data_IF_181336684356
#
_entry.id   IF_181336684356
#
_cell.length_a   1.000
_cell.length_b   1.000
_cell.length_c   1.000
_cell.angle_alpha   90.00
_cell.angle_beta   90.00
_cell.angle_gamma   90.00
#
_symmetry.space_group_name_H-M   'P 1'
#
loop_
_entity.id
_entity.type
_entity.pdbx_description
1 polymer ?
#
# COMPACT_ATOMS: atom_id res chain seq x y z
N UNK A 1 15.60 -16.11 5.02
CA UNK A 1 14.01 -16.29 4.71
C UNK A 1 13.77 -17.39 4.23
N UNK A 2 13.04 -18.13 4.86
CA UNK A 2 12.69 -19.21 3.70
C UNK A 2 12.16 -18.91 2.50
N UNK A 3 12.04 -20.01 1.78
CA UNK A 3 11.13 -19.54 0.44
C UNK A 3 9.43 -19.30 0.69
N UNK A 4 9.40 -19.80 1.74
CA UNK A 4 7.53 -19.38 1.77
C UNK A 4 7.15 -18.04 2.87
N UNK A 5 7.85 -17.40 3.31
CA UNK A 5 7.64 -16.18 4.09
C UNK A 5 7.42 -14.59 2.69
N UNK A 6 8.16 -14.64 1.65
CA UNK A 6 7.58 -13.90 0.57
C UNK A 6 6.19 -14.34 0.46
N UNK A 7 5.72 -15.26 -0.29
CA UNK A 7 4.78 -15.48 -0.45
C UNK A 7 3.46 -15.11 0.22
N UNK A 8 3.47 -15.65 1.73
CA UNK A 8 3.28 -15.59 2.57
C UNK A 8 2.45 -14.23 2.72
N UNK A 9 3.75 -13.34 3.06
CA UNK A 9 3.36 -11.93 3.17
C UNK A 9 2.46 -11.10 1.93
N UNK A 10 2.59 -11.59 0.67
CA UNK A 10 1.85 -11.15 -0.32
C UNK A 10 0.16 -11.55 -0.49
N UNK A 11 0.05 -12.72 -0.04
CA UNK A 11 -1.19 -13.49 0.27
C UNK A 11 -1.79 -12.68 1.36
N UNK A 12 -1.13 -12.46 2.69
CA UNK A 12 -1.48 -11.22 3.69
C UNK A 12 -2.31 -9.77 3.23
N UNK A 13 -1.58 -9.38 2.32
CA UNK A 13 -1.41 -8.40 1.83
C UNK A 13 -2.66 -7.90 0.96
N UNK A 14 -2.95 -9.00 -0.51
CA UNK A 14 -4.09 -9.00 -0.50
C UNK A 14 -5.21 -9.70 -0.68
N UNK A 15 -4.97 -10.39 0.52
CA UNK A 15 -6.61 -10.91 1.60
C UNK A 15 -6.77 -9.79 1.83
N UNK A 16 -5.78 -8.48 2.72
CA UNK A 16 -6.50 -7.61 3.97
C UNK A 16 -7.08 -6.55 2.58
N UNK A 17 -6.27 -6.80 1.16
CA UNK A 17 -7.15 -5.61 0.01
C UNK A 17 -8.78 -6.21 -0.04
N UNK A 18 -8.63 -7.37 -0.31
CA UNK A 18 -9.75 -8.10 -0.99
C UNK A 18 -10.98 -7.38 -0.03
N UNK A 19 -10.52 -7.92 1.35
CA UNK A 19 -11.97 -8.19 2.71
C UNK A 19 -12.17 -6.63 2.86
N UNK A 20 -11.67 -5.53 2.39
CA UNK A 20 -12.11 -4.29 2.83
C UNK A 20 -12.88 -3.74 1.54
N UNK A 21 -13.02 -4.98 1.03
CA UNK A 21 -13.89 -4.08 -0.74
C UNK A 21 -14.87 -5.21 -0.79
N UNK A 22 -14.96 -6.30 -0.34
CA UNK A 22 -15.63 -7.75 -0.45
C UNK A 22 -17.23 -6.83 -0.22
N UNK A 23 -17.70 -5.83 1.17
CA UNK A 23 -18.98 -6.03 0.58
C UNK A 23 -19.56 -4.65 -0.47
N UNK A 24 -18.83 -4.23 -1.21
CA UNK A 24 -18.79 -2.90 -1.95
C UNK A 24 -19.50 -3.70 -3.26
N UNK A 25 -20.61 -3.05 -3.72
CA UNK A 25 -21.08 -2.55 -5.16
C UNK A 25 -20.13 -2.39 -6.22
N UNK A 26 -20.58 -2.76 -8.18
CA UNK A 26 -19.64 -2.61 -8.58
C UNK A 26 -19.86 -1.47 -9.00
N UNK A 27 -20.70 -0.15 -8.67
CA UNK A 27 -21.28 1.13 -8.27
C UNK A 27 -20.13 1.56 -7.70
N UNK A 28 -19.94 1.49 -6.65
CA UNK A 28 -19.38 1.74 -5.09
C UNK A 28 -17.80 1.77 -5.90
N UNK A 29 -17.47 0.72 -6.46
CA UNK A 29 -15.81 0.57 -6.86
C UNK A 29 -15.88 1.44 -8.24
N UNK A 30 -16.40 1.78 -9.25
CA UNK A 30 -16.19 2.41 -9.84
C UNK A 30 -16.27 4.24 -9.85
N UNK A 31 -16.88 4.35 -9.01
CA UNK A 31 -17.58 6.01 -8.44
C UNK A 31 -16.24 6.48 -8.06
N UNK A 32 -15.79 7.46 -8.21
CA UNK A 32 -15.25 8.43 -8.23
C UNK A 32 -15.84 9.78 -6.82
N UNK A 33 -15.43 9.38 -5.52
CA UNK A 33 -15.84 9.82 -4.53
C UNK A 33 -15.34 11.22 -4.63
N UNK A 34 -14.35 11.45 -4.45
CA UNK A 34 -13.73 12.86 -4.21
C UNK A 34 -12.49 13.11 -5.12
N UNK A 35 -12.68 14.36 -5.90
CA UNK A 35 -11.36 14.79 -6.80
C UNK A 35 -9.98 14.20 -6.13
N UNK A 36 -9.30 14.37 -4.97
CA UNK A 36 -7.82 13.86 -4.33
C UNK A 36 -8.45 12.21 -4.13
N UNK A 37 -9.15 11.75 -4.75
CA UNK A 37 -9.30 10.28 -4.77
C UNK A 37 -9.62 9.34 -5.70
N UNK A 38 -8.40 8.14 -6.00
CA UNK A 38 -8.82 7.73 -7.43
C UNK A 38 -10.48 6.49 -7.61
N UNK A 39 -11.21 6.48 -8.01
CA UNK A 39 -12.10 5.23 -8.17
C UNK A 39 -11.51 3.92 -7.85
N UNK A 40 -12.28 3.39 -6.34
CA UNK A 40 -11.33 2.25 -5.77
C UNK A 40 -10.85 1.07 -6.82
N UNK A 41 -11.82 1.08 -8.34
CA UNK A 41 -11.11 -0.01 -9.05
C UNK A 41 -10.15 0.43 -9.90
N UNK A 42 -9.63 1.61 -9.92
CA UNK A 42 -8.40 2.12 -10.07
C UNK A 42 -6.85 1.47 -9.49
N UNK A 43 -7.54 1.57 -7.83
CA UNK A 43 -6.00 1.19 -6.95
C UNK A 43 -6.01 -0.26 -7.22
N UNK A 44 -7.06 -0.99 -7.15
CA UNK A 44 -7.01 -2.19 -7.76
C UNK A 44 -6.26 -2.64 -8.73
N UNK A 45 -6.48 -2.13 -9.46
CA UNK A 45 -5.86 -2.91 -10.88
C UNK A 45 -4.72 -2.15 -10.94
N UNK A 46 -4.22 -0.65 -10.30
CA UNK A 46 -2.78 -0.26 -10.23
C UNK A 46 -2.05 -1.13 -9.25
N UNK A 47 -2.69 -1.78 -8.23
CA UNK A 47 -1.70 -2.62 -7.06
C UNK A 47 -1.47 -3.63 -8.03
N UNK A 48 -2.44 -4.59 -9.05
CA UNK A 48 -1.66 -5.31 -9.77
C UNK A 48 -0.97 -4.65 -11.02
N UNK A 49 -0.69 -3.91 -10.98
CA UNK A 49 0.20 -3.38 -12.52
C UNK A 49 1.77 -3.16 -11.65
N UNK A 50 1.60 -2.47 -10.63
CA UNK A 50 2.65 -2.41 -9.82
C UNK A 50 3.40 -3.31 -9.69
N UNK A 51 2.57 -4.66 -8.69
CA UNK A 51 3.21 -5.91 -9.08
C UNK A 51 3.75 -6.66 -9.99
N UNK A 52 2.92 -6.55 -11.04
CA UNK A 52 3.65 -7.38 -12.62
C UNK A 52 5.00 -6.69 -12.43
N UNK A 53 4.85 -4.99 -12.80
CA UNK A 53 6.27 -4.57 -12.94
C UNK A 53 7.49 -5.04 -12.05
N UNK A 54 7.40 -4.53 -10.95
CA UNK A 54 8.22 -5.04 -10.20
C UNK A 54 8.79 -6.86 -10.00
N UNK A 55 7.48 -6.90 -9.51
CA UNK A 55 7.70 -8.58 -9.57
C UNK A 55 8.23 -10.18 -10.53
N UNK A 56 7.69 -9.01 -11.61
CA UNK A 56 7.46 -10.05 -13.19
C UNK A 56 8.34 -9.65 -13.92
N UNK A 57 7.90 -8.14 -14.51
CA UNK A 57 8.79 -7.29 -15.28
C UNK A 57 10.55 -7.44 -15.24
N UNK A 58 10.35 -6.63 -14.34
CA UNK A 58 11.97 -6.09 -13.35
C UNK A 58 12.64 -7.33 -12.96
N UNK A 59 12.40 -8.43 -13.13
CA UNK A 59 12.58 -9.67 -12.68
C UNK A 59 13.10 -10.61 -14.19
N UNK A 60 12.69 -10.14 -15.06
CA UNK A 60 12.95 -11.01 -16.27
C UNK A 60 11.79 -11.51 -17.08
N UNK A 61 10.71 -11.34 -16.47
CA UNK A 61 9.71 -12.47 -16.73
C UNK A 61 8.66 -10.99 -18.03
N UNK A 62 8.11 -11.52 -19.01
CA UNK A 62 7.51 -11.10 -19.98
C UNK A 62 6.30 -10.41 -19.26
N UNK A 63 6.03 -9.29 -19.95
CA UNK A 63 4.60 -8.57 -19.44
C UNK A 63 3.54 -9.66 -19.54
N UNK A 64 2.59 -9.33 -19.14
CA UNK A 64 1.32 -10.16 -19.06
C UNK A 64 0.39 -8.91 -20.03
N UNK A 65 0.00 -7.72 -19.23
CA UNK A 65 -0.21 -6.41 -20.37
C UNK A 65 0.17 -5.23 -20.32
N UNK A 66 0.74 -4.86 -21.14
CA UNK A 66 1.07 -3.62 -21.87
C UNK A 66 0.36 -2.58 -21.65
N UNK A 67 -0.53 -2.77 -22.60
CA UNK A 67 -2.21 -1.85 -23.17
C UNK A 67 -2.70 -0.90 -21.18
N UNK A 68 -1.69 -1.64 -20.02
CA UNK A 68 -2.22 -1.20 -18.98
C UNK A 68 -1.27 -0.13 -18.31
N UNK A 69 -0.07 -0.23 -19.26
CA UNK A 69 0.60 1.56 -18.86
C UNK A 69 0.71 2.54 -18.49
N UNK A 70 -0.17 3.18 -19.42
CA UNK A 70 -0.89 4.76 -19.07
C UNK A 70 -1.69 4.90 -18.26
N UNK A 71 -2.82 3.81 -18.50
CA UNK A 71 -3.95 4.20 -17.46
C UNK A 71 -3.51 3.95 -15.91
N UNK A 72 -2.92 2.89 -15.36
CA UNK A 72 -2.30 2.46 -14.23
C UNK A 72 -1.20 3.07 -13.81
N UNK A 73 -0.65 3.86 -14.57
CA UNK A 73 0.79 4.82 -13.90
C UNK A 73 0.38 5.85 -12.64
N UNK A 74 0.63 5.78 -11.79
CA UNK A 74 0.28 6.95 -10.87
C UNK A 74 0.46 7.81 -11.30
N UNK A 75 1.94 8.27 -12.16
CA UNK A 75 2.12 9.98 -12.83
C UNK A 75 1.40 10.33 -13.60
N UNK A 76 0.98 9.52 -14.52
CA UNK A 76 0.15 9.68 -16.10
C UNK A 76 -1.08 10.21 -15.76
N UNK A 77 -2.29 9.87 -14.90
CA UNK A 77 -3.46 10.63 -15.04
C UNK A 77 -3.65 10.97 -13.64
N UNK A 78 -3.82 12.41 -13.48
CA UNK A 78 -4.18 13.05 -12.68
C UNK A 78 -5.20 12.44 -11.55
N UNK A 79 -5.05 12.40 -10.16
CA UNK A 79 -6.30 12.21 -9.53
C UNK A 79 -7.75 12.24 -9.88
N UNK A 80 -7.87 13.82 -9.99
CA UNK A 80 -9.49 14.14 -10.32
C UNK A 80 -9.56 13.66 -11.97
N UNK A 81 -8.98 13.03 -12.75
CA UNK A 81 -9.38 12.59 -13.79
C UNK A 81 -9.72 11.06 -13.79
N UNK A 82 -9.22 9.96 -12.93
CA UNK A 82 -9.68 8.97 -13.07
C UNK A 82 -10.35 8.30 -13.33
N UNK A 83 -11.61 9.13 -12.53
CA UNK A 83 -13.11 8.51 -12.76
C UNK A 83 -13.89 8.65 -14.00
N UNK A 84 -13.31 9.47 -15.51
CA UNK A 84 -13.42 9.37 -16.68
C UNK A 84 -12.78 8.36 -17.08
N UNK A 85 -11.52 7.79 -17.33
CA UNK A 85 -10.84 7.11 -17.85
C UNK A 85 -11.74 5.38 -17.92
N UNK A 86 -11.36 4.69 -19.66
CA UNK A 86 -12.41 3.43 -19.83
C UNK A 86 -11.20 2.44 -18.51
N UNK A 87 -11.22 2.30 -17.27
CA UNK A 87 -11.00 1.52 -16.56
C UNK A 87 -11.52 0.23 -16.63
N UNK A 88 -11.04 -0.51 -16.03
CA UNK A 88 -11.40 -1.98 -16.08
C UNK A 88 -12.71 -2.05 -15.32
N UNK A 89 -13.56 -3.02 -15.61
CA UNK A 89 -15.28 -3.35 -14.39
C UNK A 89 -14.14 -4.13 -13.35
N UNK A 90 -14.87 -4.08 -12.18
CA UNK A 90 -14.30 -4.71 -11.02
C UNK A 90 -13.96 -5.97 -11.20
N UNK A 91 -14.43 -7.10 -11.53
CA UNK A 91 -14.56 -8.39 -12.31
C UNK A 91 -13.65 -8.67 -12.45
N UNK A 92 -12.44 -7.74 -14.24
CA UNK A 92 -12.03 -7.89 -14.70
C UNK A 92 -10.46 -6.98 -13.73
N UNK A 93 -9.99 -6.08 -12.72
CA UNK A 93 -9.60 -5.95 -12.47
C UNK A 93 -9.08 -6.97 -11.37
N UNK A 94 -9.82 -7.68 -10.50
CA UNK A 94 -9.75 -8.91 -10.04
C UNK A 94 -9.16 -10.16 -10.45
N UNK A 95 -9.81 -9.59 -11.48
CA UNK A 95 -9.06 -10.87 -12.59
C UNK A 95 -7.46 -11.21 -13.02
N UNK A 96 -7.44 -9.55 -13.08
CA UNK A 96 -5.97 -9.22 -13.50
C UNK A 96 -5.06 -9.49 -12.24
N UNK A 97 -5.56 -8.86 -11.21
CA UNK A 97 -4.88 -9.14 -9.63
C UNK A 97 -4.10 -10.86 -9.47
N UNK A 98 -5.71 -11.58 -10.02
CA UNK A 98 -5.10 -13.04 -10.01
C UNK A 98 -4.10 -13.93 -10.96
N UNK A 99 -4.31 -13.69 -11.65
CA UNK A 99 -3.20 -13.49 -12.56
C UNK A 99 -1.65 -13.11 -12.73
N UNK A 100 -1.96 -12.06 -12.12
CA UNK A 100 -0.47 -11.24 -11.68
C UNK A 100 -0.15 -12.33 -10.75
N UNK A 101 -0.72 -12.55 -9.49
CA UNK A 101 -0.26 -13.09 -8.52
C UNK A 101 0.16 -14.47 -8.64
N UNK A 102 -0.39 -15.12 -9.71
CA UNK A 102 0.07 -16.56 -10.23
C UNK A 102 1.29 -16.50 -10.82
N UNK A 103 1.14 -15.74 -11.76
CA UNK A 103 2.73 -15.43 -12.78
C UNK A 103 4.04 -14.87 -11.27
N UNK A 104 3.50 -14.34 -10.48
CA UNK A 104 4.73 -13.88 -9.50
C UNK A 104 5.33 -15.54 -8.58
N UNK A 105 3.67 -16.00 -8.05
CA UNK A 105 4.24 -17.27 -7.48
C UNK A 105 4.76 -18.07 -7.93
N UNK A 106 4.30 -18.58 -9.46
CA UNK A 106 4.96 -19.69 -10.10
C UNK A 106 6.21 -19.46 -10.40
N UNK A 107 6.85 -18.26 -10.07
CA UNK A 107 8.15 -17.77 -10.18
C UNK A 107 9.16 -18.69 -9.47
N UNK A 108 8.41 -18.34 -8.03
CA UNK A 108 9.05 -18.75 -6.62
C UNK A 108 9.29 -19.97 -6.46
N UNK A 109 8.28 -20.86 -7.63
CA UNK A 109 8.64 -22.51 -7.45
C UNK A 109 9.25 -22.69 -8.20
N UNK A 110 10.57 -21.86 -8.93
CA UNK A 110 12.07 -22.00 -9.63
C UNK A 110 12.94 -20.97 -9.36
N UNK A 111 12.92 -20.07 -8.83
CA UNK A 111 13.75 -19.29 -8.27
C UNK A 111 13.34 -18.06 -6.79
N UNK A 112 14.56 -17.72 -6.55
CA UNK A 112 13.89 -16.65 -5.11
C UNK A 112 13.51 -15.62 -5.57
N UNK A 113 12.52 -15.47 -5.06
CA UNK A 113 11.98 -13.94 -5.33
C UNK A 113 13.01 -12.89 -4.54
N UNK A 114 13.45 -11.40 -5.43
CA UNK A 114 14.14 -10.76 -4.75
C UNK A 114 13.51 -10.53 -3.25
N UNK A 115 14.04 -10.42 -2.20
CA UNK A 115 12.92 -10.27 -0.83
C UNK A 115 12.98 -8.78 -0.73
N UNK A 116 14.05 -7.44 -0.97
CA UNK A 116 13.43 -6.02 -1.05
C UNK A 116 12.37 -5.29 -2.06
N UNK A 117 12.80 -6.46 -3.22
CA UNK A 117 10.77 -6.26 -4.12
C UNK A 117 10.30 -6.46 -3.43
N UNK A 118 9.86 -7.95 -3.28
CA UNK A 118 8.67 -8.30 -2.18
C UNK A 118 8.56 -7.13 -1.17
N UNK A 119 9.32 -6.59 -0.54
CA UNK A 119 8.79 -6.47 0.51
C UNK A 119 8.29 -5.26 0.00
N UNK A 120 8.99 -4.06 -0.82
CA UNK A 120 8.19 -2.87 -1.87
C UNK A 120 6.70 -2.94 -2.05
N UNK A 121 6.94 -4.38 -3.06
CA UNK A 121 5.31 -4.79 -3.24
C UNK A 121 4.22 -4.48 -2.30
N UNK A 122 5.04 -5.59 -1.19
CA UNK A 122 3.97 -5.40 -0.02
C UNK A 122 3.61 -4.40 1.26
N UNK A 123 4.34 -3.15 0.80
CA UNK A 123 4.24 -2.45 1.76
C UNK A 123 3.30 -1.17 0.29
N UNK A 124 3.67 -1.19 -0.62
CA UNK A 124 2.72 -0.48 -1.73
C UNK A 124 0.95 -1.16 -1.62
N UNK A 125 1.32 -2.06 -1.68
CA UNK A 125 -0.18 -3.02 -1.85
C UNK A 125 -1.11 -2.47 -0.02
N UNK A 126 -0.05 -2.09 0.82
CA UNK A 126 -0.89 -1.79 2.08
C UNK A 126 -0.85 -0.32 2.13
N UNK A 127 0.00 0.51 1.55
CA UNK A 127 -0.45 1.48 1.54
C UNK A 127 -1.65 2.34 0.64
N UNK A 128 -1.62 1.82 -0.68
CA UNK A 128 -2.83 1.54 -1.03
C UNK A 128 -3.87 1.46 -0.42
N UNK A 129 -4.02 0.08 0.46
CA UNK A 129 -5.34 -0.03 1.26
C UNK A 129 -5.72 1.03 2.20
N UNK A 130 -4.14 1.60 2.77
CA UNK A 130 -5.10 2.75 3.47
C UNK A 130 -5.48 3.98 2.58
N UNK A 131 -5.45 4.19 1.61
CA UNK A 131 -5.77 4.86 0.57
C UNK A 131 -7.30 5.03 0.25
N UNK A 132 -7.48 3.32 0.18
CA UNK A 132 -8.86 2.69 -0.27
C UNK A 132 -9.93 3.22 1.41
N UNK A 133 -9.13 2.82 2.25
CA UNK A 133 -9.84 3.43 3.50
C UNK A 133 -10.08 4.49 3.87
N UNK A 134 -9.51 5.84 3.23
CA UNK A 134 -9.59 7.01 3.37
C UNK A 134 -10.81 7.42 2.22
N UNK A 135 -10.81 6.71 0.96
CA UNK A 135 -12.11 6.85 0.11
C UNK A 135 -13.38 6.32 0.73
N UNK A 136 -13.35 5.39 1.31
CA UNK A 136 -14.65 4.71 2.15
C UNK A 136 -14.97 5.35 3.38
N UNK A 137 -14.04 6.25 4.49
CA UNK A 137 -14.79 7.14 5.03
C UNK A 137 -15.18 8.65 4.38
N UNK A 138 -14.15 9.25 3.26
CA UNK A 138 -14.83 9.93 2.24
C UNK A 138 -16.33 10.23 1.79
N UNK A 139 -16.77 8.82 1.67
CA UNK A 139 -18.03 8.22 0.89
C UNK A 139 -19.29 7.67 1.95
N UNK A 140 -18.60 7.78 3.44
CA UNK A 140 -19.72 7.25 4.42
C UNK A 140 -19.96 5.42 4.33
N UNK A 141 -18.80 4.69 3.48
CA UNK A 141 -19.00 3.79 3.46
C UNK A 141 -18.94 2.76 4.35
N UNK A 142 -18.56 1.37 4.23
CA UNK A 142 -18.36 0.16 5.25
C UNK A 142 -16.71 0.23 4.74
N UNK A 143 -16.03 1.16 6.37
CA UNK A 143 -14.38 0.86 6.11
C UNK A 143 -13.93 -0.60 6.47
N UNK A 144 -12.66 -0.47 7.14
CA UNK A 144 -12.09 -1.31 8.11
C UNK A 144 -13.09 -1.55 9.75
N UNK A 145 -13.17 -2.24 10.00
CA UNK A 145 -14.12 -2.70 10.95
C UNK A 145 -13.03 -1.32 12.29
N UNK A 146 -14.58 -0.70 12.59
CA UNK A 146 -13.88 0.72 13.95
C UNK A 146 -13.52 -0.10 15.06
N UNK A 147 -12.34 -0.56 15.23
CA UNK A 147 -11.46 -0.83 16.48
C UNK A 147 -11.77 0.62 17.32
N UNK A 148 -12.33 0.39 18.33
CA UNK A 148 -12.79 1.65 18.82
C UNK A 148 -11.22 2.39 19.71
N UNK A 149 -10.95 3.55 18.87
CA UNK A 149 -9.36 3.70 19.65
C UNK A 149 -9.05 3.83 21.05
N UNK A 150 -7.75 3.39 21.94
CA UNK A 150 -7.52 3.06 22.72
C UNK A 150 -7.93 4.15 23.64
N UNK A 151 -7.97 4.17 24.83
CA UNK A 151 -8.60 5.47 25.83
C UNK A 151 -7.47 5.88 25.96
N UNK A 152 -6.73 7.57 25.64
CA UNK A 152 -5.13 8.28 26.01
C UNK A 152 -5.69 8.36 27.57
N UNK A 153 -4.75 7.69 28.40
CA UNK A 153 -4.61 8.07 29.37
C UNK A 153 -3.30 8.66 30.18
N UNK A 154 -2.80 8.75 29.14
CA UNK A 154 -1.56 9.28 29.50
C UNK A 154 -1.38 11.45 28.80
N UNK A 155 -0.87 11.99 30.08
CA UNK A 155 -0.97 13.03 29.69
C UNK A 155 0.16 13.96 30.28
N UNK A 156 0.67 14.87 30.32
CA UNK A 156 1.57 15.63 29.78
C UNK A 156 2.65 15.81 29.21
N UNK A 157 3.88 15.93 29.80
CA UNK A 157 5.02 15.72 28.40
C UNK A 157 6.53 14.75 28.64
N UNK A 158 7.35 14.46 28.27
CA UNK A 158 8.05 13.63 28.34
C UNK A 158 9.84 14.94 27.96
N UNK A 159 10.52 14.44 28.90
CA UNK A 159 12.03 15.65 27.84
C UNK A 159 13.10 14.20 27.40
N UNK A 160 13.17 14.99 26.25
CA UNK A 160 14.19 14.18 25.45
C UNK A 160 15.57 14.96 25.77
N UNK A 161 16.29 14.16 26.16
CA UNK A 161 17.68 15.08 26.70
C UNK A 161 18.26 15.65 25.73
N UNK A 162 18.51 15.32 24.67
CA UNK A 162 19.15 15.57 23.47
C UNK A 162 20.39 15.13 23.33
N UNK A 163 21.30 15.32 22.61
CA UNK A 163 22.32 14.32 22.05
C UNK A 163 22.36 13.99 21.03
N UNK A 164 23.65 12.78 20.52
CA UNK A 164 23.68 12.10 19.05
C UNK A 164 22.98 10.88 19.34
N UNK A 165 22.72 10.85 18.45
CA UNK A 165 21.68 9.63 17.82
C UNK A 165 21.66 9.14 16.46
N UNK A 166 21.36 7.75 15.91
CA UNK A 166 21.11 7.18 14.63
C UNK A 166 20.22 7.36 14.29
N UNK A 167 19.69 8.59 13.04
CA UNK A 167 18.64 8.79 12.18
C UNK A 167 18.55 7.26 11.17
N UNK A 168 17.19 6.92 10.71
CA UNK A 168 16.98 6.13 10.11
C UNK A 168 17.16 4.29 10.36
N UNK A 169 17.36 3.54 9.29
CA UNK A 169 16.89 2.22 9.15
C UNK A 169 18.05 1.66 8.54
N UNK A 170 18.24 0.37 8.59
CA UNK A 170 18.66 -0.83 7.42
C UNK A 170 17.95 -2.11 7.74
N UNK A 171 17.73 -2.56 6.46
CA UNK A 171 16.37 -3.78 6.04
C UNK A 171 16.07 -4.00 4.91
N UNK A 172 15.12 -5.47 4.61
CA UNK A 172 15.10 -5.35 3.35
C UNK A 172 13.33 -4.69 3.57
N UNK A 173 12.97 -4.35 4.81
CA UNK A 173 11.43 -4.00 4.55
C UNK A 173 11.52 -1.90 4.98
N UNK A 174 12.92 -1.79 5.05
CA UNK A 174 13.25 -0.02 4.85
C UNK A 174 12.94 0.93 3.30
N UNK A 175 11.87 1.84 3.34
CA UNK A 175 12.05 2.06 1.98
C UNK A 175 13.36 2.85 1.91
N UNK A 176 13.60 3.41 0.77
CA UNK A 176 14.79 4.45 0.19
C UNK A 176 14.92 5.87 1.38
N UNK A 177 13.73 6.14 1.56
CA UNK A 177 14.28 7.43 2.38
C UNK A 177 13.79 7.13 3.60
N UNK A 178 14.36 6.01 4.08
CA UNK A 178 14.62 5.17 5.15
C UNK A 178 16.10 5.57 4.95
N UNK A 179 17.07 5.38 4.28
CA UNK A 179 18.29 4.82 4.33
C UNK A 179 19.21 6.22 3.54
N UNK A 180 20.25 6.00 4.32
CA UNK A 180 21.18 5.28 5.21
C UNK A 180 20.94 5.77 6.14
N UNK A 181 21.40 4.77 7.30
CA UNK A 181 21.55 5.44 9.11
C UNK A 181 22.36 5.86 9.32
N UNK A 182 22.32 7.24 9.69
CA UNK A 182 23.29 8.41 9.83
C UNK A 182 23.04 8.79 10.89
N UNK A 183 24.40 9.49 11.93
CA UNK A 183 23.98 10.65 13.16
C UNK A 183 23.99 11.70 13.27
N UNK A 184 22.80 12.35 13.86
CA UNK A 184 22.28 13.64 14.00
C UNK A 184 22.05 13.82 15.51
N UNK A 185 22.21 15.31 15.46
CA UNK A 185 22.64 15.99 17.14
C UNK A 185 21.61 16.90 17.31
N UNK A 186 21.19 16.70 18.50
CA UNK A 186 19.18 16.67 18.87
C UNK A 186 19.45 18.29 19.77
N UNK A 187 18.82 19.33 20.28
CA UNK A 187 19.01 19.98 21.67
C UNK A 187 17.84 19.04 22.05
N UNK A 188 17.96 19.02 23.31
CA UNK A 188 16.95 18.94 24.17
C UNK A 188 15.69 19.77 23.57
N UNK A 189 14.19 18.80 23.95
CA UNK A 189 13.13 19.02 23.66
C UNK A 189 12.29 17.96 24.42
N UNK A 190 11.15 18.49 24.85
CA UNK A 190 9.54 17.87 25.32
C UNK A 190 9.04 16.96 23.87
N UNK A 191 8.43 16.09 24.95
CA UNK A 191 7.52 15.92 23.36
C UNK A 191 6.01 15.23 23.93
N UNK A 192 5.04 15.51 23.98
CA UNK A 192 3.72 15.08 24.79
C UNK A 192 3.42 13.25 24.76
N UNK A 193 3.20 12.76 26.04
CA UNK A 193 2.92 11.47 25.93
C UNK A 193 1.97 10.88 25.91
N UNK A 194 1.23 11.36 24.81
CA UNK A 194 0.25 10.74 24.02
C UNK A 194 -0.32 12.49 22.86
N UNK A 195 -1.30 11.81 22.25
CA UNK A 195 -1.78 12.48 20.72
C UNK A 195 -2.61 13.41 21.38
N UNK A 196 -2.80 14.67 20.78
CA UNK A 196 -4.13 15.64 20.98
C UNK A 196 -5.40 15.07 21.05
N UNK A 197 -6.22 14.78 21.74
CA UNK A 197 -7.35 14.50 21.99
C UNK A 197 -8.52 15.74 21.47
N UNK A 198 -10.06 15.24 20.38
CA UNK A 198 -10.85 15.99 20.78
C UNK A 198 -11.40 16.69 21.82
N UNK A 199 -11.51 16.35 22.85
CA UNK A 199 -11.84 17.14 24.02
C UNK A 199 -11.20 18.08 24.40
#
# INVERSE_FOLDING_TARGET
>A
MSPSEPAVALERARRRTEELLERLSDDELTRQISPVQSPLVWDLAHIAHFEELWLVRQCGGPALRTDYDDLYDAFAPARPERGRLPLLPPRAARAYMRDVRDAVLSRGDGRSLDSALVAMVVQHELQHRETMAQTLALAGLPGPDPKRPPDVAASGSVRVGGGSFTLGGAGVWSYDNEQPAHNVDLRPFRLDRALVTNG
#
